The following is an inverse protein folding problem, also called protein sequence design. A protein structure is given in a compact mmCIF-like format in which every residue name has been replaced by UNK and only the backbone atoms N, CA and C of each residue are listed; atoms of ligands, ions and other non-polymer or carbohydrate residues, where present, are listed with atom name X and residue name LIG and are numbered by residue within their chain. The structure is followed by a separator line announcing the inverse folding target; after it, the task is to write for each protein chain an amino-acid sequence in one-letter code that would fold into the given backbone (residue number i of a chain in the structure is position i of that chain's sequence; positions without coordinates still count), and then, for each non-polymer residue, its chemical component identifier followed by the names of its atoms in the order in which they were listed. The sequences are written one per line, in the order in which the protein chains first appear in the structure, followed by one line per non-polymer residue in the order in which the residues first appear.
data_IF_514524140906
#
_entry.id   IF_514524140906
#
_cell.length_a   1.000
_cell.length_b   1.000
_cell.length_c   1.000
_cell.angle_alpha   90.00
_cell.angle_beta   90.00
_cell.angle_gamma   90.00
#
_symmetry.space_group_name_H-M   'P 1'
#
loop_
_entity.id
_entity.type
_entity.pdbx_description
1 polymer ?
#
# COMPACT_ATOMS: atom_id res chain seq x y z
N UNK A 1 8.95 31.24 -14.37
CA UNK A 1 9.54 29.97 -15.52
C UNK A 1 9.95 29.04 -14.68
N UNK A 2 9.33 28.00 -15.51
CA UNK A 2 10.46 26.27 -15.05
C UNK A 2 12.18 26.39 -15.44
N UNK A 3 13.05 26.28 -14.96
CA UNK A 3 14.05 25.75 -15.34
C UNK A 3 14.66 24.37 -15.26
N UNK A 4 14.50 24.34 -16.49
CA UNK A 4 14.87 22.88 -17.26
C UNK A 4 16.45 22.65 -16.83
N UNK A 5 16.83 20.95 -16.03
CA UNK A 5 18.02 20.78 -15.38
C UNK A 5 19.04 20.14 -16.42
N UNK A 6 19.99 19.76 -16.45
CA UNK A 6 21.08 19.56 -17.55
C UNK A 6 20.37 17.67 -17.24
N UNK A 7 20.11 17.58 -18.52
CA UNK A 7 19.71 16.03 -18.79
C UNK A 7 18.25 15.87 -18.64
N UNK A 8 17.57 16.98 -18.68
CA UNK A 8 16.46 16.55 -18.10
C UNK A 8 15.02 16.87 -19.46
N UNK A 9 14.51 16.25 -19.45
CA UNK A 9 13.85 15.61 -20.48
C UNK A 9 12.18 15.82 -20.13
N UNK A 10 11.23 17.21 -21.02
CA UNK A 10 10.02 16.88 -20.70
C UNK A 10 9.32 16.50 -21.78
N UNK A 11 7.64 15.16 -21.47
CA UNK A 11 6.74 15.10 -22.20
C UNK A 11 5.47 14.96 -21.56
N UNK A 12 4.54 15.61 -22.79
CA UNK A 12 3.47 15.33 -22.73
C UNK A 12 2.56 14.58 -22.02
N UNK A 13 1.84 14.44 -21.17
CA UNK A 13 1.13 13.72 -20.01
C UNK A 13 -0.31 13.65 -20.76
N UNK A 14 -0.69 12.62 -21.25
CA UNK A 14 -2.38 12.32 -21.57
C UNK A 14 -2.86 11.91 -20.63
N UNK A 15 -4.12 13.00 -19.91
CA UNK A 15 -4.66 12.84 -18.53
C UNK A 15 -6.31 12.51 -19.61
N UNK A 16 -7.04 12.07 -18.31
CA UNK A 16 -8.20 12.13 -18.42
C UNK A 16 -9.46 13.32 -18.53
N UNK A 17 -10.15 13.35 -19.69
CA UNK A 17 -10.98 14.35 -19.55
C UNK A 17 -10.47 15.58 -19.82
N UNK A 18 -11.27 16.31 -20.58
CA UNK A 18 -10.73 17.77 -20.98
C UNK A 18 -10.71 18.81 -19.63
N UNK A 19 -8.91 18.95 -19.97
CA UNK A 19 -8.74 20.04 -18.91
C UNK A 19 -8.19 21.20 -19.14
N UNK A 20 -8.38 22.44 -18.73
CA UNK A 20 -8.21 23.66 -18.80
C UNK A 20 -6.26 23.87 -19.20
N UNK A 21 -5.64 23.20 -18.24
CA UNK A 21 -4.12 23.28 -18.11
C UNK A 21 -3.76 21.57 -19.08
N UNK A 22 -2.78 21.78 -19.77
CA UNK A 22 -1.70 20.65 -20.11
C UNK A 22 -0.58 20.51 -19.31
N UNK A 23 -0.21 19.20 -19.40
CA UNK A 23 0.85 18.61 -18.29
C UNK A 23 1.80 17.98 -19.17
N UNK A 24 3.25 18.38 -18.17
CA UNK A 24 4.27 17.78 -18.93
C UNK A 24 4.57 16.95 -17.85
N UNK A 25 4.99 15.64 -17.68
CA UNK A 25 6.49 14.87 -16.58
C UNK A 25 7.92 14.95 -17.63
N UNK A 26 8.86 14.95 -16.05
CA UNK A 26 9.93 14.89 -16.82
C UNK A 26 10.67 13.68 -16.18
N UNK A 27 11.54 13.39 -17.07
CA UNK A 27 12.43 11.72 -16.80
C UNK A 27 13.27 11.85 -15.10
N UNK A 28 13.04 13.44 -14.85
CA UNK A 28 13.72 13.11 -12.92
C UNK A 28 11.92 12.75 -12.35
N UNK A 29 11.03 13.03 -12.69
CA UNK A 29 9.84 12.77 -11.62
C UNK A 29 9.13 14.40 -11.44
N UNK A 30 9.60 15.03 -12.17
CA UNK A 30 8.77 17.03 -11.91
C UNK A 30 7.72 16.93 -12.88
N UNK A 31 7.11 17.10 -12.25
CA UNK A 31 5.67 17.47 -13.30
C UNK A 31 4.83 19.18 -13.38
N UNK A 32 4.69 19.58 -14.41
CA UNK A 32 4.62 20.84 -15.01
C UNK A 32 3.10 21.23 -15.40
N UNK A 33 2.45 22.35 -14.91
CA UNK A 33 1.19 22.72 -15.88
C UNK A 33 1.43 23.59 -16.81
N UNK A 34 1.09 23.83 -17.30
CA UNK A 34 0.97 25.04 -18.09
C UNK A 34 -0.20 25.24 -19.28
N UNK A 35 -0.48 26.50 -20.30
CA UNK A 35 -1.60 26.65 -21.10
C UNK A 35 -0.66 26.60 -22.44
N UNK A 36 -0.20 28.52 -22.51
CA UNK A 36 0.23 27.81 -23.57
C UNK A 36 1.80 27.58 -23.81
N UNK A 37 2.36 27.45 -22.64
CA UNK A 37 4.27 27.17 -22.87
C UNK A 37 4.63 26.95 -21.43
N UNK A 38 6.00 25.59 -21.51
CA UNK A 38 6.47 25.61 -20.43
C UNK A 38 7.35 26.83 -19.88
N UNK A 39 7.99 26.98 -20.81
CA UNK A 39 8.92 28.70 -20.96
C UNK A 39 8.44 29.50 -20.23
N UNK A 40 6.75 29.92 -20.61
CA UNK A 40 5.74 31.45 -20.70
C UNK A 40 5.10 31.05 -19.17
N UNK A 41 4.37 29.92 -19.17
CA UNK A 41 3.35 30.02 -17.74
C UNK A 41 3.46 28.80 -16.91
N UNK A 42 4.50 27.87 -17.45
CA UNK A 42 4.63 26.63 -16.61
C UNK A 42 4.99 26.90 -15.33
N UNK A 43 3.85 25.84 -14.51
CA UNK A 43 4.09 25.94 -13.06
C UNK A 43 4.56 24.62 -12.98
N UNK A 44 5.46 24.27 -11.88
CA UNK A 44 5.95 23.26 -11.13
C UNK A 44 4.74 22.71 -10.07
N UNK A 45 4.69 21.59 -10.19
CA UNK A 45 4.03 20.89 -9.36
C UNK A 45 4.49 19.88 -8.28
N UNK A 46 4.57 19.98 -7.26
CA UNK A 46 4.52 19.26 -5.97
C UNK A 46 4.18 18.00 -6.11
N UNK A 47 3.17 18.20 -6.42
CA UNK A 47 2.24 16.67 -6.22
C UNK A 47 1.22 16.71 -5.08
N UNK A 48 0.47 15.87 -4.65
CA UNK A 48 0.07 15.19 -3.18
C UNK A 48 0.90 13.84 -2.95
N UNK A 49 0.51 13.51 -1.36
CA UNK A 49 1.52 12.24 -0.95
C UNK A 49 -0.42 11.15 -1.05
N UNK A 50 0.48 9.92 -1.13
CA UNK A 50 -0.71 8.74 -0.61
C UNK A 50 -0.24 7.55 -0.35
N UNK A 51 -0.45 7.04 0.92
CA UNK A 51 1.05 5.54 1.16
C UNK A 51 2.34 6.48 1.14
N UNK A 52 2.64 7.29 0.52
CA UNK A 52 4.11 7.90 0.69
C UNK A 52 4.46 7.79 -0.95
N UNK A 53 3.83 7.61 -2.07
CA UNK A 53 3.57 7.72 -3.22
C UNK A 53 3.21 9.32 -3.80
N UNK A 54 4.00 9.96 -4.93
CA UNK A 54 3.66 11.22 -4.80
C UNK A 54 2.19 11.29 -6.11
N UNK A 55 1.45 11.52 -5.75
CA UNK A 55 0.04 11.84 -7.00
C UNK A 55 -0.43 12.98 -7.13
N UNK A 56 -0.37 12.92 -8.59
CA UNK A 56 -1.38 14.16 -9.63
C UNK A 56 -2.72 13.88 -9.75
N UNK A 57 -3.41 14.66 -8.23
CA UNK A 57 -4.82 15.17 -8.32
C UNK A 57 -5.72 16.23 -9.31
N UNK A 58 -6.47 15.55 -9.72
CA UNK A 58 -7.16 16.83 -10.62
C UNK A 58 -8.68 16.58 -10.85
N UNK A 59 -9.43 17.05 -11.28
CA UNK A 59 -10.60 17.02 -11.35
C UNK A 59 -11.41 17.57 -13.34
N UNK A 60 -12.04 16.28 -13.61
CA UNK A 60 -12.65 16.86 -15.37
C UNK A 60 -14.21 16.82 -15.25
N UNK A 61 -14.62 17.08 -16.70
CA UNK A 61 -15.55 16.96 -16.49
C UNK A 61 -15.91 15.78 -17.94
N UNK A 62 -16.68 14.59 -17.41
CA UNK A 62 -16.96 13.63 -17.84
C UNK A 62 -18.37 13.95 -19.18
N UNK A 63 -18.66 13.08 -20.13
CA UNK A 63 -19.50 13.04 -21.22
C UNK A 63 -20.86 14.17 -21.04
N UNK A 64 -21.45 13.69 -19.71
CA UNK A 64 -22.67 14.32 -19.14
C UNK A 64 -22.42 15.73 -18.37
N UNK A 65 -21.09 16.22 -18.91
CA UNK A 65 -20.78 17.46 -18.31
C UNK A 65 -20.76 17.58 -16.52
N UNK A 66 -20.56 16.19 -16.12
CA UNK A 66 -20.06 15.95 -13.98
C UNK A 66 -18.86 15.70 -13.78
N UNK A 67 -18.83 16.95 -12.61
CA UNK A 67 -17.53 16.96 -12.38
C UNK A 67 -16.95 15.51 -11.78
N UNK A 68 -15.74 14.94 -12.03
CA UNK A 68 -15.13 13.72 -11.59
C UNK A 68 -13.89 13.94 -11.09
N UNK A 69 -13.49 13.20 -9.77
CA UNK A 69 -12.13 13.48 -9.58
C UNK A 69 -11.15 12.20 -10.21
N UNK A 70 -10.04 12.34 -10.02
CA UNK A 70 -8.94 11.15 -10.06
C UNK A 70 -7.76 11.58 -9.39
N UNK A 71 -6.98 10.88 -9.98
CA UNK A 71 -5.31 10.66 -9.11
C UNK A 71 -4.93 9.85 -10.19
N UNK A 72 -3.56 9.97 -10.51
CA UNK A 72 -2.30 9.48 -11.20
C UNK A 72 -0.73 9.34 -10.60
N UNK A 73 -0.89 8.02 -10.21
CA UNK A 73 1.09 8.18 -9.62
C UNK A 73 2.09 8.76 -10.83
N UNK A 74 3.08 9.78 -9.88
CA UNK A 74 3.33 10.41 -10.90
C UNK A 74 4.66 9.09 -11.04
N UNK A 75 5.08 8.02 -10.46
CA UNK A 75 6.52 7.09 -11.19
C UNK A 75 5.75 6.50 -12.26
N UNK A 76 4.01 6.04 -12.08
CA UNK A 76 3.84 5.70 -13.08
C UNK A 76 3.98 6.51 -14.65
N UNK A 77 3.29 8.27 -14.30
CA UNK A 77 3.24 8.79 -15.69
C UNK A 77 5.01 9.09 -16.37
N UNK A 78 5.70 8.96 -15.55
CA UNK A 78 7.33 8.98 -15.71
C UNK A 78 7.75 7.22 -16.54
N UNK A 79 7.30 6.43 -16.00
CA UNK A 79 7.39 5.20 -16.86
C UNK A 79 7.11 4.76 -17.96
N UNK A 80 5.82 5.36 -18.15
CA UNK A 80 4.93 4.99 -19.30
C UNK A 80 5.32 5.89 -20.26
N UNK A 81 5.99 6.89 -20.01
CA UNK A 81 6.23 8.12 -20.84
C UNK A 81 8.18 7.86 -21.42
N UNK A 82 8.32 7.19 -20.19
CA UNK A 82 10.53 7.25 -20.60
C UNK A 82 10.75 5.84 -20.40
N UNK A 83 10.17 4.72 -20.01
CA UNK A 83 10.84 3.25 -20.26
C UNK A 83 10.42 2.74 -21.21
N UNK A 84 10.92 1.58 -21.55
CA UNK A 84 10.54 0.54 -22.38
C UNK A 84 9.38 0.30 -22.19
N UNK A 85 7.92 -0.21 -23.44
CA UNK A 85 6.54 -0.49 -23.07
C UNK A 85 6.78 -2.11 -22.09
N UNK A 86 6.49 -2.10 -20.94
CA UNK A 86 6.40 -3.73 -20.60
C UNK A 86 6.26 -4.99 -21.10
N UNK A 87 6.59 -6.00 -20.92
CA UNK A 87 6.03 -6.95 -21.66
C UNK A 87 4.73 -7.54 -21.03
N UNK A 88 3.87 -8.34 -21.78
CA UNK A 88 3.01 -8.96 -20.84
C UNK A 88 2.89 -9.26 -19.38
N UNK A 89 4.04 -10.03 -19.23
CA UNK A 89 4.22 -10.53 -17.48
C UNK A 89 4.69 -9.03 -16.62
N UNK A 90 5.50 -8.56 -17.15
CA UNK A 90 5.98 -7.35 -16.56
C UNK A 90 4.71 -6.20 -16.25
N UNK A 91 4.09 -6.31 -14.98
CA UNK A 91 2.67 -5.70 -14.64
C UNK A 91 2.85 -4.63 -13.51
N UNK A 92 3.81 -5.14 -12.75
CA UNK A 92 4.80 -4.10 -11.64
C UNK A 92 5.95 -2.88 -12.15
N UNK A 93 5.74 -2.16 -11.04
CA UNK A 93 6.56 -1.14 -11.30
C UNK A 93 7.44 -0.71 -10.10
N UNK A 94 8.45 -1.04 -10.08
CA UNK A 94 9.53 -0.91 -9.12
C UNK A 94 9.90 0.29 -8.76
N UNK A 95 10.13 0.96 -7.24
CA UNK A 95 11.25 1.89 -7.09
C UNK A 95 12.44 1.01 -6.63
N UNK A 96 13.66 1.16 -7.42
CA UNK A 96 14.70 0.62 -7.15
C UNK A 96 15.36 0.35 -6.01
N UNK A 97 15.45 1.61 -5.33
CA UNK A 97 15.91 1.90 -4.00
C UNK A 97 14.98 2.03 -2.84
N UNK A 98 13.97 1.81 -3.24
CA UNK A 98 12.82 1.89 -2.14
C UNK A 98 12.50 2.59 -1.46
N UNK A 99 12.81 4.27 -2.03
CA UNK A 99 11.98 5.65 -1.82
C UNK A 99 10.88 5.22 -2.95
N UNK A 100 9.68 5.43 -2.31
CA UNK A 100 8.31 5.68 -3.20
C UNK A 100 8.29 7.16 -3.61
N UNK A 101 9.02 8.47 -3.21
CA UNK A 101 8.63 9.64 -4.03
C UNK A 101 9.76 9.84 -4.85
N UNK A 102 10.97 8.89 -5.02
CA UNK A 102 11.84 8.84 -5.96
C UNK A 102 11.54 8.34 -7.46
N UNK A 103 10.78 9.27 -7.77
CA UNK A 103 10.26 9.26 -9.58
C UNK A 103 11.07 9.26 -10.81
N UNK A 104 12.65 9.26 -10.59
CA UNK A 104 13.61 9.51 -11.20
C UNK A 104 13.54 8.28 -12.45
N UNK A 105 13.23 8.25 -13.66
CA UNK A 105 13.03 7.03 -14.80
C UNK A 105 14.55 5.80 -14.42
N UNK A 106 15.70 6.87 -14.16
CA UNK A 106 16.47 5.93 -13.37
C UNK A 106 16.79 4.28 -12.44
N UNK A 107 15.12 5.50 -11.41
CA UNK A 107 15.19 4.14 -10.09
C UNK A 107 13.86 3.53 -10.09
N UNK A 108 13.47 3.41 -12.25
CA UNK A 108 11.97 3.19 -11.77
C UNK A 108 12.48 1.69 -13.11
N UNK A 109 11.83 0.66 -12.91
CA UNK A 109 12.00 -0.84 -13.26
C UNK A 109 10.78 -1.34 -13.24
N UNK A 110 10.21 -1.98 -14.67
CA UNK A 110 9.02 -2.89 -14.79
C UNK A 110 9.21 -4.03 -14.48
N UNK A 111 8.49 -4.88 -14.02
CA UNK A 111 8.90 -6.22 -13.42
C UNK A 111 8.12 -7.46 -13.61
N UNK A 112 8.14 -8.46 -13.35
CA UNK A 112 7.39 -9.57 -13.06
C UNK A 112 6.81 -9.63 -11.89
N UNK A 113 5.50 -10.46 -11.59
CA UNK A 113 5.63 -10.91 -9.94
C UNK A 113 6.34 -11.56 -9.30
N UNK A 114 7.38 -11.96 -9.92
CA UNK A 114 8.68 -12.82 -9.60
C UNK A 114 9.52 -11.34 -8.74
N UNK A 115 9.88 -11.13 -9.75
CA UNK A 115 10.85 -9.69 -9.38
C UNK A 115 10.19 -9.05 -8.48
N UNK A 116 9.03 -8.66 -8.62
CA UNK A 116 8.23 -7.59 -7.59
C UNK A 116 8.36 -8.66 -5.79
N UNK A 117 8.15 -9.89 -6.16
CA UNK A 117 8.40 -10.33 -4.97
C UNK A 117 10.00 -10.31 -3.81
N UNK A 118 10.46 -10.90 -4.83
CA UNK A 118 11.84 -10.62 -4.86
C UNK A 118 12.48 -9.30 -3.98
N UNK A 119 12.03 -8.38 -4.72
CA UNK A 119 12.52 -7.12 -4.58
C UNK A 119 11.86 -6.04 -3.36
N UNK A 120 10.44 -6.83 -3.08
CA UNK A 120 9.90 -6.47 -1.90
C UNK A 120 10.40 -7.36 -0.52
N UNK A 121 10.72 -8.21 -0.57
CA UNK A 121 11.45 -9.37 0.21
C UNK A 121 13.40 -8.81 0.63
N UNK A 122 13.85 -8.03 -0.27
CA UNK A 122 14.78 -7.83 -0.17
C UNK A 122 15.04 -6.35 0.66
N UNK A 123 13.84 -6.12 0.67
CA UNK A 123 13.28 -4.30 1.02
C UNK A 123 14.06 -4.41 2.81
N UNK A 124 14.55 -3.18 2.97
CA UNK A 124 15.06 -3.03 4.29
C UNK A 124 13.90 -2.79 5.81
N UNK A 125 12.50 -2.89 5.16
CA UNK A 125 11.49 -2.36 5.60
C UNK A 125 10.58 -3.80 5.95
N UNK A 126 11.06 -4.62 5.33
CA UNK A 126 10.13 -6.32 5.15
C UNK A 126 9.87 -6.50 6.17
N UNK A 127 11.36 -6.71 7.53
CA UNK A 127 11.06 -7.56 8.64
C UNK A 127 10.16 -7.06 9.57
N UNK A 128 10.34 -5.42 9.54
CA UNK A 128 10.05 -4.30 10.20
C UNK A 128 8.15 -4.17 9.84
N UNK A 129 7.57 -4.35 8.75
CA UNK A 129 6.58 -4.41 8.19
C UNK A 129 6.03 -6.03 8.61
N UNK A 130 6.48 -6.86 8.73
CA UNK A 130 5.96 -8.58 9.11
C UNK A 130 5.51 -7.88 10.91
N UNK A 131 6.73 -7.99 11.59
CA UNK A 131 6.57 -7.50 12.99
C UNK A 131 5.58 -6.66 13.28
N UNK A 132 5.23 -5.60 12.59
CA UNK A 132 3.92 -4.34 12.83
C UNK A 132 2.31 -5.57 12.38
N UNK A 133 2.93 -5.88 11.56
CA UNK A 133 1.77 -6.58 10.90
C UNK A 133 1.16 -8.01 11.59
N UNK A 134 2.22 -8.76 12.22
CA UNK A 134 1.91 -9.71 13.46
C UNK A 134 1.48 -9.27 14.64
N UNK A 135 2.26 -7.76 15.38
CA UNK A 135 1.71 -7.02 16.28
C UNK A 135 -0.19 -6.58 16.15
N UNK A 136 -0.18 -6.29 15.15
CA UNK A 136 -1.57 -5.59 14.77
C UNK A 136 -2.42 -6.84 14.75
N UNK A 137 -2.04 -7.97 14.25
CA UNK A 137 -2.98 -9.45 14.40
C UNK A 137 -3.18 -9.67 15.40
N UNK A 138 -2.55 -10.20 16.16
CA UNK A 138 -2.02 -10.25 18.15
C UNK A 138 -3.32 -9.27 18.84
N UNK A 139 -3.62 -7.63 18.10
CA UNK A 139 -4.09 -6.87 19.06
C UNK A 139 -5.90 -6.68 18.68
N UNK A 140 -5.91 -7.28 17.48
CA UNK A 140 -7.06 -7.23 16.65
C UNK A 140 -7.83 -8.76 17.18
N UNK A 141 -9.42 -9.08 17.44
CA UNK A 141 -10.22 -9.56 17.93
C UNK A 141 -10.24 -10.73 16.94
N UNK A 142 -10.26 -12.00 17.15
CA UNK A 142 -10.79 -13.05 15.95
C UNK A 142 -12.01 -12.63 15.85
N UNK A 143 -12.46 -13.40 14.57
CA UNK A 143 -14.21 -13.10 13.55
C UNK A 143 -14.69 -14.23 14.62
N UNK A 144 -14.46 -15.32 15.79
CA UNK A 144 -14.64 -15.81 15.92
C UNK A 144 -14.80 -16.13 18.07
N UNK A 145 -13.98 -15.41 18.54
CA UNK A 145 -13.32 -14.93 19.60
C UNK A 145 -13.02 -13.63 19.83
N UNK A 146 -13.19 -13.28 21.27
CA UNK A 146 -13.18 -11.91 20.99
C UNK A 146 -11.96 -11.84 22.51
N UNK A 147 -11.48 -10.78 22.71
CA UNK A 147 -10.18 -11.04 23.59
C UNK A 147 -11.09 -10.69 24.99
N UNK A 148 -12.00 -11.00 25.24
CA UNK A 148 -12.43 -10.69 26.38
C UNK A 148 -12.96 -12.74 26.78
N UNK A 149 -13.47 -13.21 25.14
CA UNK A 149 -13.72 -14.61 25.67
C UNK A 149 -12.46 -15.62 25.78
N UNK A 150 -11.60 -14.80 25.08
CA UNK A 150 -10.21 -15.80 25.30
C UNK A 150 -9.74 -15.60 26.97
N UNK A 151 -10.24 -14.55 27.68
CA UNK A 151 -9.81 -14.27 28.86
C UNK A 151 -10.49 -15.28 29.96
N UNK A 152 -11.67 -15.47 29.20
CA UNK A 152 -12.84 -16.13 30.42
C UNK A 152 -12.32 -17.59 30.39
N UNK A 153 -12.28 -18.11 29.06
CA UNK A 153 -11.75 -19.07 27.99
C UNK A 153 -11.03 -19.89 29.13
N UNK A 154 -9.45 -19.28 29.46
CA UNK A 154 -8.12 -19.08 29.65
C UNK A 154 -8.55 -19.28 31.58
N UNK A 155 -9.46 -18.23 32.06
CA UNK A 155 -9.72 -18.07 33.47
C UNK A 155 -10.31 -19.74 33.75
N UNK A 156 -11.53 -20.12 33.15
CA UNK A 156 -12.18 -21.53 33.18
C UNK A 156 -10.93 -22.95 33.08
N UNK A 157 -10.20 -22.57 32.20
CA UNK A 157 -9.16 -23.23 32.06
C UNK A 157 -8.10 -23.77 33.07
N UNK A 158 -7.71 -22.79 33.66
CA UNK A 158 -7.11 -22.77 34.84
C UNK A 158 -7.65 -22.54 36.03
N UNK A 159 -8.90 -23.12 36.52
CA UNK A 159 -9.59 -23.72 37.57
C UNK A 159 -8.93 -24.80 38.11
N UNK A 160 -8.34 -25.07 39.26
CA UNK A 160 -7.96 -26.58 39.38
C UNK A 160 -9.42 -27.65 39.79
N UNK A 161 -10.12 -26.82 40.17
CA UNK A 161 -11.84 -27.59 40.75
C UNK A 161 -12.58 -27.43 39.09
N UNK A 162 -11.98 -27.18 38.34
CA UNK A 162 -13.19 -27.69 37.07
C UNK A 162 -13.58 -28.60 36.87
N UNK A 163 -15.31 -28.75 36.69
CA UNK A 163 -16.01 -29.92 36.51
C UNK A 163 -16.83 -29.98 35.25
N UNK A 164 -16.69 -28.68 34.37
CA UNK A 164 -16.54 -28.36 32.75
C UNK A 164 -15.45 -29.60 32.19
N UNK A 165 -16.31 -30.03 31.19
CA UNK A 165 -15.52 -30.77 30.19
C UNK A 165 -15.04 -30.05 29.08
N UNK A 166 -13.65 -29.94 28.40
CA UNK A 166 -13.12 -29.19 27.37
C UNK A 166 -14.27 -28.96 26.53
N UNK A 167 -15.17 -30.47 25.62
CA UNK A 167 -16.02 -30.20 24.61
C UNK A 167 -16.89 -29.30 25.11
N UNK A 168 -17.38 -29.43 26.00
CA UNK A 168 -18.92 -28.20 26.49
C UNK A 168 -18.00 -26.78 26.12
N UNK A 169 -16.96 -26.74 27.27
CA UNK A 169 -16.43 -25.26 26.79
C UNK A 169 -15.97 -24.71 25.59
N UNK A 170 -15.37 -25.40 24.49
CA UNK A 170 -15.55 -25.03 23.35
C UNK A 170 -16.58 -25.22 22.85
N UNK A 171 -17.77 -25.90 22.77
CA UNK A 171 -19.21 -25.59 22.55
C UNK A 171 -19.63 -24.21 22.83
N UNK A 172 -19.52 -23.85 24.02
CA UNK A 172 -20.16 -22.42 24.56
C UNK A 172 -19.90 -21.54 24.09
N UNK A 173 -18.62 -21.41 23.64
CA UNK A 173 -17.89 -20.43 22.94
C UNK A 173 -17.31 -20.71 21.12
N UNK A 174 -18.32 -21.65 20.77
CA UNK A 174 -18.45 -21.82 19.16
C UNK A 174 -17.10 -22.04 18.37
N UNK A 175 -16.38 -22.78 19.26
CA UNK A 175 -14.78 -23.21 18.98
C UNK A 175 -14.69 -24.79 18.59
N UNK A 176 -13.82 -25.00 17.89
CA UNK A 176 -13.10 -26.57 18.06
C UNK A 176 -12.73 -26.87 19.64
N UNK A 177 -12.62 -27.87 19.88
CA UNK A 177 -11.67 -28.61 21.17
C UNK A 177 -10.34 -28.61 20.33
N UNK A 178 -9.70 -28.94 19.17
CA UNK A 178 -8.78 -28.73 18.63
C UNK A 178 -7.80 -27.08 19.18
N UNK A 179 -9.12 -25.90 18.66
CA UNK A 179 -8.69 -24.75 18.92
C UNK A 179 -8.68 -24.38 20.04
N UNK A 180 -9.48 -24.81 21.06
CA UNK A 180 -9.45 -24.95 22.36
C UNK A 180 -8.36 -25.25 23.20
N UNK A 181 -7.43 -26.11 22.60
CA UNK A 181 -6.11 -26.82 23.39
C UNK A 181 -5.37 -25.84 22.25
N UNK A 182 -5.61 -25.43 21.97
CA UNK A 182 -4.18 -24.26 21.05
C UNK A 182 -4.17 -23.34 21.87
N UNK A 183 -5.53 -22.71 22.60
CA UNK A 183 -5.44 -21.79 23.20
C UNK A 183 -4.73 -21.91 24.94
N UNK A 184 -4.83 -23.52 25.15
CA UNK A 184 -4.58 -23.72 26.44
C UNK A 184 -3.00 -23.97 26.23
N UNK A 185 -2.16 -24.70 25.40
CA UNK A 185 -1.01 -24.59 25.13
C UNK A 185 -0.12 -23.25 24.68
N UNK A 186 -0.93 -21.72 24.11
CA UNK A 186 -0.45 -21.26 24.18
C UNK A 186 0.29 -20.52 22.21
N UNK A 187 -0.50 -21.66 21.89
CA UNK A 187 -0.35 -21.46 20.63
C UNK A 187 -0.68 -20.55 19.46
N UNK A 188 -2.26 -20.44 20.43
CA UNK A 188 -3.03 -19.62 19.56
C UNK A 188 -3.25 -18.61 21.19
N UNK A 189 -3.42 -17.42 21.03
CA UNK A 189 -3.29 -16.22 21.93
C UNK A 189 -2.46 -16.38 23.48
N UNK A 190 -1.48 -16.98 23.03
CA UNK A 190 -0.05 -16.94 23.72
C UNK A 190 0.31 -15.67 24.54
N UNK A 191 0.11 -14.39 24.13
CA UNK A 191 0.11 -13.31 24.67
C UNK A 191 -1.03 -12.59 25.77
N UNK A 192 -1.70 -13.41 25.68
CA UNK A 192 -2.88 -13.00 27.00
C UNK A 192 -2.83 -14.18 27.40
N UNK A 193 -2.18 -13.56 28.60
CA UNK A 193 -2.15 -14.00 30.26
C UNK A 193 -3.29 -13.64 31.08
N UNK A 194 -3.29 -14.74 31.84
CA UNK A 194 -4.54 -14.51 32.91
C UNK A 194 -3.80 -15.13 34.20
N UNK A 195 -3.92 -13.98 35.33
CA UNK A 195 -3.68 -14.41 36.71
C UNK A 195 -4.14 -15.16 37.32
#
# INVERSE_FOLDING_TARGET
MVKVLVGEEFKEVKLKGNLRNRYVISNFGRLVSFQEGIEIDGRLLKGSYTNGYRILRYSYKDELGKKKYTQNLIYHLVAENFLPRPTEDQKYLLHLDFVKDNDNVTNLKWATLEEFREHFMSSPYYEEGKEKSKKTRQMMDGNKLTTTDVIRIKKMLANPNRKTRLRIIAKQFGISEMQLYRIKSGENWGHIKVD
#
